data_IF_526477621146
#
_entry.id   IF_526477621146
#
_cell.length_a   1.000
_cell.length_b   1.000
_cell.length_c   1.000
_cell.angle_alpha   90.00
_cell.angle_beta   90.00
_cell.angle_gamma   90.00
#
_symmetry.space_group_name_H-M   'P 1'
#
loop_
_entity.id
_entity.type
_entity.pdbx_description
1 polymer ?
#
# COMPACT_ATOMS: atom_id res chain seq x y z
N UNK A 1 27.93 2.41 6.75
CA UNK A 1 28.40 3.33 8.31
C UNK A 1 26.59 3.87 8.19
N UNK A 2 25.27 3.56 9.26
CA UNK A 2 24.55 4.64 9.21
C UNK A 2 24.78 5.93 9.88
N UNK A 3 24.07 6.60 8.82
CA UNK A 3 24.43 8.09 9.30
C UNK A 3 22.60 8.98 9.34
N UNK A 4 22.24 7.95 9.71
CA UNK A 4 20.66 8.44 10.15
C UNK A 4 20.99 9.14 11.33
N UNK A 5 21.26 8.67 12.35
CA UNK A 5 21.55 9.71 13.53
C UNK A 5 21.62 11.00 13.25
N UNK A 6 22.56 11.41 12.86
CA UNK A 6 23.60 12.26 12.53
C UNK A 6 22.47 13.24 11.70
N UNK A 7 21.92 12.79 10.69
CA UNK A 7 20.86 13.46 9.78
C UNK A 7 19.11 13.89 10.25
N UNK A 8 19.29 12.55 11.51
CA UNK A 8 17.85 12.82 12.15
C UNK A 8 17.35 13.99 12.64
N UNK A 9 17.96 14.59 13.62
CA UNK A 9 17.65 15.82 14.19
C UNK A 9 17.19 17.01 13.09
N UNK A 10 18.12 17.36 12.07
CA UNK A 10 17.57 18.29 11.12
C UNK A 10 16.41 17.71 10.31
N UNK A 11 15.77 16.43 9.98
CA UNK A 11 15.21 16.61 9.12
C UNK A 11 13.64 16.24 10.15
N UNK A 12 14.54 16.27 11.52
CA UNK A 12 13.06 16.50 12.87
C UNK A 12 12.57 18.00 12.67
N UNK A 13 13.47 18.52 12.56
CA UNK A 13 13.02 20.16 12.11
C UNK A 13 12.61 20.64 11.26
N UNK A 14 12.32 19.99 10.41
CA UNK A 14 11.67 20.00 9.25
C UNK A 14 10.45 19.61 8.91
N UNK A 15 9.13 20.64 8.57
CA UNK A 15 7.92 19.68 8.18
C UNK A 15 7.94 18.37 7.70
N UNK A 16 6.99 17.71 8.03
CA UNK A 16 7.37 16.06 7.57
C UNK A 16 7.07 15.96 6.67
N UNK A 17 6.36 16.34 5.72
CA UNK A 17 6.24 16.00 3.85
C UNK A 17 7.19 16.74 3.56
N UNK A 18 7.90 17.76 3.82
CA UNK A 18 9.16 18.43 2.92
C UNK A 18 10.02 17.70 3.27
N UNK A 19 10.49 17.21 5.00
CA UNK A 19 11.45 15.71 5.15
C UNK A 19 11.33 14.65 4.08
N UNK A 20 9.98 14.11 4.47
CA UNK A 20 9.65 12.91 3.36
C UNK A 20 10.68 13.09 1.57
N UNK A 21 9.57 14.23 1.27
CA UNK A 21 10.30 14.91 -0.23
C UNK A 21 12.06 14.81 -0.35
N UNK A 22 12.61 15.76 0.17
CA UNK A 22 13.62 15.75 0.44
C UNK A 22 14.83 14.50 0.94
N UNK A 23 14.06 13.84 1.52
CA UNK A 23 14.93 12.27 1.90
C UNK A 23 14.76 11.69 0.36
N UNK A 24 13.25 11.70 -0.62
CA UNK A 24 13.64 10.54 -1.59
C UNK A 24 14.29 11.04 -2.62
N UNK A 25 14.28 12.23 -2.99
CA UNK A 25 14.73 13.05 -3.72
C UNK A 25 16.44 12.39 -3.82
N UNK A 26 16.78 12.85 -2.41
CA UNK A 26 18.28 12.48 -2.21
C UNK A 26 18.80 10.85 -2.50
N UNK A 27 17.78 10.00 -2.04
CA UNK A 27 18.10 8.35 -2.28
C UNK A 27 18.06 8.64 -4.10
N UNK A 28 17.30 9.06 -4.69
CA UNK A 28 17.72 8.98 -6.21
C UNK A 28 18.93 9.69 -6.81
N UNK A 29 19.26 10.44 -5.95
CA UNK A 29 20.82 11.01 -6.38
C UNK A 29 21.80 10.21 -6.46
N UNK A 30 21.68 9.51 -5.04
CA UNK A 30 22.66 8.58 -4.34
C UNK A 30 22.53 7.63 -5.40
N UNK A 31 21.42 7.45 -5.80
CA UNK A 31 20.84 5.92 -6.59
C UNK A 31 21.65 6.26 -8.17
N UNK A 32 21.60 7.55 -8.90
CA UNK A 32 22.00 7.82 -9.97
C UNK A 32 23.40 8.00 -10.17
N UNK A 33 24.19 8.18 -8.92
CA UNK A 33 25.22 8.43 -9.01
C UNK A 33 26.10 7.01 -8.46
N UNK A 34 25.73 6.10 -8.53
CA UNK A 34 25.42 4.56 -8.69
C UNK A 34 26.47 4.23 -7.18
N UNK A 35 26.12 4.99 -6.23
CA UNK A 35 26.30 4.88 -4.79
C UNK A 35 25.27 4.05 -3.99
N UNK A 36 24.35 3.88 -4.23
CA UNK A 36 22.86 3.04 -4.18
C UNK A 36 23.26 1.37 -3.17
N UNK A 37 24.81 1.13 -3.24
CA UNK A 37 25.48 0.08 -2.19
C UNK A 37 25.58 0.61 -1.12
N UNK A 38 26.02 1.79 -0.94
CA UNK A 38 26.48 2.74 0.52
C UNK A 38 24.80 2.81 1.22
N UNK A 39 23.36 2.81 0.90
CA UNK A 39 22.85 2.33 1.35
C UNK A 39 22.38 0.96 1.88
N UNK A 40 22.67 0.23 0.98
CA UNK A 40 22.37 -1.26 1.35
C UNK A 40 22.98 -2.26 2.63
N UNK A 41 22.46 -1.91 3.44
CA UNK A 41 23.34 -3.05 4.79
C UNK A 41 22.67 -5.02 4.40
N UNK A 42 23.46 -5.69 4.90
CA UNK A 42 23.66 -6.92 4.31
C UNK A 42 22.45 -7.57 4.98
N UNK A 43 21.23 -7.75 4.13
CA UNK A 43 20.06 -8.42 4.14
C UNK A 43 20.47 -9.99 4.28
N UNK A 44 20.78 -10.50 5.45
CA UNK A 44 20.56 -12.43 5.34
C UNK A 44 19.48 -12.42 3.90
N UNK A 45 19.78 -13.49 2.87
CA UNK A 45 18.95 -13.66 1.91
C UNK A 45 17.90 -15.19 2.89
N UNK A 46 16.73 -14.66 3.16
CA UNK A 46 16.01 -15.80 3.31
C UNK A 46 14.79 -16.06 2.48
N UNK A 47 14.74 -16.69 1.62
CA UNK A 47 13.98 -16.69 0.46
C UNK A 47 12.94 -17.65 0.66
N UNK A 48 11.51 -17.03 0.25
CA UNK A 48 10.43 -17.81 0.51
C UNK A 48 9.24 -17.29 -0.76
N UNK A 49 8.60 -18.62 -0.57
CA UNK A 49 7.55 -18.68 -1.77
C UNK A 49 6.17 -18.28 -1.30
N UNK A 50 5.76 -17.26 -1.77
CA UNK A 50 4.57 -16.74 -1.38
C UNK A 50 3.77 -16.47 -2.70
N UNK A 51 2.41 -16.82 -2.46
CA UNK A 51 1.40 -16.77 -3.30
C UNK A 51 2.01 -16.96 -4.82
N UNK A 52 3.17 -17.80 -4.39
CA UNK A 52 3.51 -18.51 -6.33
C UNK A 52 4.68 -17.06 -6.56
N UNK A 53 5.00 -16.24 -5.57
CA UNK A 53 6.29 -15.25 -5.98
C UNK A 53 7.43 -15.49 -5.11
N UNK A 54 8.44 -15.36 -5.46
CA UNK A 54 9.56 -15.94 -5.06
C UNK A 54 9.92 -14.52 -4.30
N UNK A 55 10.56 -14.25 -3.30
CA UNK A 55 10.54 -13.66 -2.70
C UNK A 55 12.20 -14.04 -1.95
N UNK A 56 13.07 -12.57 -2.14
CA UNK A 56 14.43 -12.57 -1.70
C UNK A 56 14.62 -12.94 -0.22
N UNK A 57 13.79 -12.26 0.35
CA UNK A 57 13.67 -11.85 1.62
C UNK A 57 12.33 -11.34 2.53
N UNK A 58 11.57 -11.90 3.63
CA UNK A 58 10.43 -11.61 4.01
C UNK A 58 9.96 -10.06 4.24
N UNK A 59 10.97 -9.01 4.13
CA UNK A 59 10.96 -7.58 5.08
C UNK A 59 10.50 -6.91 3.38
N UNK A 60 8.90 -6.14 3.16
CA UNK A 60 9.14 -5.63 1.97
C UNK A 60 8.49 -4.03 2.50
N UNK A 61 8.88 -3.61 1.33
CA UNK A 61 8.04 -2.01 1.17
C UNK A 61 6.73 -1.91 1.22
N UNK A 62 5.71 -0.86 2.50
CA UNK A 62 4.36 -0.86 1.80
C UNK A 62 4.30 0.28 1.06
N UNK A 63 3.03 0.05 0.45
CA UNK A 63 2.57 1.14 -0.27
C UNK A 63 2.57 2.73 0.92
N UNK A 64 2.52 3.37 -0.05
CA UNK A 64 2.45 5.39 0.79
C UNK A 64 3.04 6.07 1.03
N UNK A 65 4.49 5.19 0.56
CA UNK A 65 6.11 6.24 0.65
C UNK A 65 6.34 6.60 -0.35
N UNK A 66 6.62 5.53 -1.85
CA UNK A 66 6.05 5.72 -3.21
C UNK A 66 4.95 6.00 -3.33
N UNK A 67 4.22 7.11 -3.91
CA UNK A 67 2.92 7.05 -4.14
C UNK A 67 2.67 6.74 -6.00
N UNK A 68 3.69 7.25 -6.52
CA UNK A 68 3.60 7.30 -7.85
C UNK A 68 4.67 6.21 -9.00
N UNK A 69 5.47 5.62 -8.03
CA UNK A 69 6.30 4.80 -8.76
C UNK A 69 7.92 5.71 -8.84
N UNK A 70 8.19 7.10 -8.37
CA UNK A 70 9.09 8.20 -9.01
C UNK A 70 10.32 7.37 -8.40
N UNK A 71 10.13 6.13 -7.09
CA UNK A 71 11.68 6.17 -6.30
C UNK A 71 11.90 4.74 -6.46
N UNK A 72 10.94 3.75 -7.50
CA UNK A 72 11.32 2.63 -7.22
C UNK A 72 12.59 1.62 -7.45
N UNK A 73 13.71 2.20 -8.39
CA UNK A 73 15.02 1.55 -7.93
C UNK A 73 16.11 2.05 -6.91
N UNK A 74 15.92 3.88 -6.60
CA UNK A 74 16.24 4.17 -5.13
C UNK A 74 16.05 3.66 -3.51
N UNK A 75 14.81 2.91 -3.87
CA UNK A 75 14.20 2.56 -2.54
C UNK A 75 14.43 1.03 -2.94
N UNK A 76 14.59 0.19 -4.12
CA UNK A 76 15.24 -0.87 -4.11
C UNK A 76 17.14 -1.50 -3.53
N UNK A 77 17.55 -0.17 -3.85
CA UNK A 77 18.91 -0.26 -2.85
C UNK A 77 18.83 -0.42 -2.05
N UNK A 78 18.08 0.19 -0.93
CA UNK A 78 17.68 -0.05 0.54
C UNK A 78 17.68 -1.95 0.75
N UNK A 79 17.20 -2.83 -0.33
CA UNK A 79 17.45 -4.25 0.05
C UNK A 79 16.41 -4.80 0.49
N UNK A 80 15.06 -4.27 0.05
CA UNK A 80 13.57 -5.03 0.56
C UNK A 80 13.30 -5.98 -0.38
N UNK A 81 12.84 -7.25 -0.23
CA UNK A 81 12.36 -8.08 -0.77
C UNK A 81 11.79 -7.84 -1.96
N UNK A 82 10.79 -7.42 -1.55
CA UNK A 82 9.79 -6.70 -2.28
C UNK A 82 9.61 -4.96 -2.33
N UNK A 83 8.41 -4.35 -3.31
CA UNK A 83 8.03 -2.90 -3.10
C UNK A 83 6.99 -2.57 -3.11
N UNK A 84 6.19 -1.94 -2.90
CA UNK A 84 4.43 -1.87 -3.22
C UNK A 84 4.76 -0.48 -3.51
N UNK A 85 4.05 -0.04 -4.91
CA UNK A 85 3.50 1.38 -5.48
C UNK A 85 2.34 2.14 -4.42
N UNK A 86 2.25 3.24 -4.78
CA UNK A 86 0.45 3.57 -4.70
C UNK A 86 0.29 4.07 -3.30
N UNK A 87 -0.88 4.27 -2.80
CA UNK A 87 -2.07 3.88 -3.49
C UNK A 87 -2.26 4.94 -4.64
N UNK A 88 -2.55 4.40 -6.14
CA UNK A 88 -2.47 4.96 -7.24
C UNK A 88 -4.11 5.24 -7.22
N UNK A 89 -4.82 5.82 -8.65
CA UNK A 89 -6.24 6.09 -8.43
C UNK A 89 -6.27 6.30 -10.19
N UNK A 90 -7.26 6.21 -10.62
CA UNK A 90 -7.58 5.94 -12.23
C UNK A 90 -6.98 7.63 -12.62
N UNK A 91 -7.55 8.56 -12.07
CA UNK A 91 -7.15 10.05 -12.68
C UNK A 91 -5.87 10.71 -10.89
N UNK A 92 -5.57 11.38 -11.62
CA UNK A 92 -4.28 12.20 -10.62
C UNK A 92 -5.05 13.00 -9.90
N UNK A 93 -4.94 12.78 -8.89
CA UNK A 93 -5.56 14.06 -7.44
C UNK A 93 -4.55 14.64 -6.64
N UNK A 94 -4.35 15.83 -6.37
CA UNK A 94 -3.84 16.36 -5.33
C UNK A 94 -3.44 15.82 -4.17
N UNK A 95 -4.82 15.08 -3.69
CA UNK A 95 -4.94 15.02 -2.03
C UNK A 95 -5.58 15.64 -1.11
N UNK A 96 -5.40 15.81 0.19
CA UNK A 96 -6.01 16.49 1.10
C UNK A 96 -4.68 17.93 0.91
N UNK A 97 -5.86 19.27 1.83
CA UNK A 97 -5.23 20.64 1.73
C UNK A 97 -3.74 20.00 2.70
N UNK A 98 -2.53 20.77 2.86
CA UNK A 98 -1.22 20.72 3.39
C UNK A 98 -2.07 21.74 4.84
N UNK A 99 -1.53 21.69 6.19
CA UNK A 99 -0.74 20.56 6.27
C UNK A 99 -1.18 19.16 6.22
N UNK A 100 -0.79 18.03 6.31
CA UNK A 100 -1.51 16.57 6.08
C UNK A 100 -0.43 15.46 6.80
N UNK A 101 0.35 15.79 7.45
CA UNK A 101 1.39 14.48 7.80
C UNK A 101 1.78 15.42 9.45
N UNK A 102 1.75 14.47 10.34
CA UNK A 102 1.99 15.01 11.71
C UNK A 102 2.61 14.07 12.68
N UNK A 103 3.79 13.88 13.00
CA UNK A 103 5.09 12.91 13.58
C UNK A 103 4.43 13.06 15.16
N UNK A 104 4.55 12.00 15.42
CA UNK A 104 4.13 12.03 16.86
C UNK A 104 5.69 11.09 17.65
N UNK A 105 6.84 11.29 17.62
CA UNK A 105 8.43 10.55 18.04
C UNK A 105 8.01 9.90 19.32
N UNK A 106 7.18 10.70 20.11
CA UNK A 106 7.55 10.02 22.02
C UNK A 106 6.67 8.23 21.77
N UNK A 107 6.06 8.04 20.74
CA UNK A 107 5.13 7.10 20.72
C UNK A 107 5.48 6.11 19.16
N UNK A 108 6.80 6.66 18.52
CA UNK A 108 7.40 6.57 17.47
C UNK A 108 5.98 6.37 16.21
N UNK A 109 5.20 7.41 16.27
CA UNK A 109 4.02 7.10 15.41
C UNK A 109 3.88 8.62 14.06
N UNK A 110 3.42 8.48 13.43
CA UNK A 110 2.28 9.13 12.95
C UNK A 110 0.96 9.97 12.37
N UNK A 111 0.77 10.49 12.56
CA UNK A 111 -0.84 11.21 11.78
C UNK A 111 -0.51 11.46 10.31
N UNK A 112 -1.23 10.97 9.34
CA UNK A 112 -1.42 11.55 8.03
C UNK A 112 -3.07 11.56 7.87
N UNK A 113 -3.34 12.05 6.69
CA UNK A 113 -4.51 12.55 6.40
C UNK A 113 -4.13 13.10 4.50
N UNK A 114 -3.35 12.00 4.13
CA UNK A 114 -2.98 12.29 2.66
C UNK A 114 -3.67 12.50 1.39
N UNK A 115 -5.30 11.81 1.35
CA UNK A 115 -6.32 11.70 0.49
C UNK A 115 -5.48 11.21 -0.59
N UNK A 116 -4.92 9.82 -1.02
CA UNK A 116 -4.21 9.19 -2.30
C UNK A 116 -3.74 10.63 -3.15
N UNK A 117 -2.96 11.60 -2.56
CA UNK A 117 -2.26 12.46 -3.62
C UNK A 117 -1.36 11.52 -4.48
N UNK A 118 -1.48 11.94 -5.84
CA UNK A 118 -1.22 10.62 -6.82
C UNK A 118 -0.73 11.53 -8.26
N UNK A 119 0.02 11.31 -9.29
CA UNK A 119 -0.53 11.40 -10.35
C UNK A 119 -1.01 10.58 -11.43
N UNK A 120 -1.90 9.54 -10.78
CA UNK A 120 -2.67 8.89 -11.56
C UNK A 120 -1.90 7.72 -12.02
N UNK A 121 -2.69 6.59 -12.66
CA UNK A 121 -2.15 5.12 -12.76
C UNK A 121 -1.70 4.69 -13.91
N UNK A 122 -2.08 5.84 -15.15
CA UNK A 122 -1.14 5.97 -16.17
C UNK A 122 0.28 6.56 -16.05
N UNK A 123 0.61 7.76 -15.31
CA UNK A 123 1.74 7.72 -15.39
C UNK A 123 2.69 7.01 -14.27
N UNK A 124 2.07 6.46 -13.25
CA UNK A 124 2.39 5.36 -12.30
C UNK A 124 3.32 4.38 -13.37
N UNK A 125 2.19 3.47 -14.02
CA UNK A 125 2.32 2.34 -14.90
C UNK A 125 3.45 3.25 -16.01
N UNK A 126 3.86 4.37 -16.88
CA UNK A 126 5.19 4.79 -16.94
C UNK A 126 6.38 4.40 -16.82
N UNK A 127 6.70 4.94 -15.46
CA UNK A 127 7.68 4.73 -14.44
C UNK A 127 7.94 3.56 -14.08
N UNK A 128 6.74 2.40 -13.74
CA UNK A 128 7.31 1.22 -13.73
C UNK A 128 7.77 0.92 -14.77
N UNK A 129 7.73 0.53 -16.27
CA UNK A 129 7.84 0.31 -17.16
C UNK A 129 8.92 0.87 -17.86
N UNK A 130 10.39 1.60 -17.00
CA UNK A 130 11.62 2.62 -17.02
C UNK A 130 12.15 1.96 -15.33
N UNK A 131 11.52 1.41 -14.90
CA UNK A 131 11.65 1.06 -13.85
C UNK A 131 13.45 -0.13 -13.96
N UNK A 132 14.35 0.38 -13.83
CA UNK A 132 15.63 -1.40 -13.54
C UNK A 132 15.09 -2.09 -12.75
N UNK A 133 14.70 -1.90 -11.48
CA UNK A 133 13.79 -3.00 -10.22
C UNK A 133 13.01 -3.70 -10.83
N UNK A 134 12.03 -3.15 -11.29
CA UNK A 134 11.22 -3.94 -12.31
C UNK A 134 11.31 -5.04 -13.51
N UNK A 135 12.28 -4.33 -14.29
CA UNK A 135 12.49 -5.08 -15.74
C UNK A 135 13.71 -6.16 -15.22
N UNK A 136 14.67 -6.19 -14.24
CA UNK A 136 15.42 -7.13 -13.66
C UNK A 136 14.51 -8.12 -12.81
N UNK A 137 13.73 -8.34 -12.81
CA UNK A 137 12.42 -9.54 -12.01
C UNK A 137 12.48 -8.97 -10.46
N UNK A 138 12.69 -7.75 -10.01
CA UNK A 138 12.24 -7.36 -8.66
C UNK A 138 10.90 -7.38 -8.57
N UNK A 139 10.26 -7.95 -7.35
CA UNK A 139 9.43 -7.90 -6.99
C UNK A 139 8.38 -6.87 -6.52
N UNK A 140 7.33 -6.33 -7.45
CA UNK A 140 6.80 -5.07 -7.16
C UNK A 140 5.15 -5.34 -7.10
N UNK A 141 4.45 -4.62 -6.13
CA UNK A 141 3.10 -4.63 -5.76
C UNK A 141 2.81 -3.41 -6.40
N UNK A 142 1.75 -3.65 -6.81
CA UNK A 142 0.79 -1.93 -7.25
C UNK A 142 -0.35 -1.93 -6.48
N UNK A 143 -0.44 -0.98 -6.02
CA UNK A 143 -1.66 -0.34 -4.82
C UNK A 143 -2.84 0.53 -5.55
N UNK A 144 -4.13 -0.04 -5.87
CA UNK A 144 -4.98 0.33 -6.43
C UNK A 144 -6.07 1.33 -5.49
N UNK A 145 -6.41 2.05 -5.70
CA UNK A 145 -7.57 2.87 -4.67
C UNK A 145 -8.87 3.32 -5.62
N UNK A 146 -9.65 4.34 -5.26
CA UNK A 146 -10.69 5.42 -5.77
C UNK A 146 -10.31 6.40 -5.56
N UNK A 147 -10.92 7.62 -6.70
CA UNK A 147 -10.23 8.75 -6.82
C UNK A 147 -11.75 9.21 -6.11
N UNK A 148 -11.02 10.25 -5.07
CA UNK A 148 -11.88 11.39 -4.12
C UNK A 148 -13.53 11.78 -4.71
N UNK A 149 -12.94 12.08 -5.72
CA UNK A 149 -14.78 12.36 -7.26
C UNK A 149 -15.44 11.62 -7.28
N UNK A 150 -14.89 10.57 -7.75
CA UNK A 150 -16.11 9.25 -7.83
C UNK A 150 -16.85 8.94 -6.66
N UNK A 151 -18.00 8.96 -6.99
CA UNK A 151 -19.25 8.74 -6.05
C UNK A 151 -19.08 6.99 -5.57
N UNK A 152 -19.40 6.72 -4.22
CA UNK A 152 -19.05 5.54 -3.99
C UNK A 152 -20.00 3.97 -4.86
N UNK A 153 -20.85 4.79 -5.19
CA UNK A 153 -21.79 3.42 -6.41
C UNK A 153 -21.34 3.40 -7.67
N UNK A 154 -19.77 4.23 -7.45
CA UNK A 154 -19.03 4.02 -9.04
C UNK A 154 -17.82 3.63 -8.53
N UNK A 155 -17.57 3.41 -7.48
CA UNK A 155 -16.66 2.95 -6.38
C UNK A 155 -15.86 1.75 -7.62
N UNK A 156 -16.18 0.97 -7.96
CA UNK A 156 -16.21 -0.22 -8.68
C UNK A 156 -15.34 -0.19 -9.98
N UNK A 157 -15.78 0.67 -10.27
CA UNK A 157 -15.29 0.98 -12.00
C UNK A 157 -14.20 1.99 -11.54
N UNK A 158 -13.54 2.76 -10.92
CA UNK A 158 -12.02 2.90 -10.50
C UNK A 158 -11.51 1.45 -9.93
N UNK A 159 -11.76 0.95 -9.46
CA UNK A 159 -10.59 -0.59 -8.83
C UNK A 159 -10.55 -1.14 -10.26
N UNK A 160 -11.60 -1.20 -11.42
CA UNK A 160 -11.54 -2.06 -12.30
C UNK A 160 -10.72 -1.30 -13.15
N UNK A 161 -10.70 -0.20 -13.53
CA UNK A 161 -9.62 0.47 -14.47
C UNK A 161 -8.84 0.38 -13.70
N UNK A 162 -8.08 0.53 -12.60
CA UNK A 162 -7.16 0.69 -11.84
C UNK A 162 -6.27 -0.78 -12.20
N UNK A 163 -7.39 -2.09 -11.88
CA UNK A 163 -6.72 -3.36 -12.28
C UNK A 163 -6.27 -3.62 -13.37
N UNK A 164 -7.18 -3.27 -14.21
CA UNK A 164 -6.82 -3.37 -16.12
C UNK A 164 -5.67 -2.63 -16.27
N UNK A 165 -5.08 -1.53 -15.68
CA UNK A 165 -3.83 -0.54 -16.13
C UNK A 165 -2.83 -1.17 -15.58
N UNK A 166 -2.99 -1.80 -14.38
CA UNK A 166 -1.36 -2.21 -13.94
C UNK A 166 -1.31 -3.64 -13.58
N UNK A 167 -2.37 -4.26 -14.36
CA UNK A 167 -1.96 -6.18 -14.37
C UNK A 167 -0.87 -6.51 -15.08
N UNK A 168 -0.53 -5.98 -16.18
CA UNK A 168 0.27 -6.71 -16.77
C UNK A 168 1.93 -6.15 -16.39
N UNK A 169 2.27 -5.10 -15.47
CA UNK A 169 3.01 -4.89 -14.96
C UNK A 169 3.30 -5.40 -13.63
N UNK A 170 2.71 -5.46 -12.51
CA UNK A 170 2.01 -5.88 -11.51
C UNK A 170 2.58 -7.15 -11.10
N UNK A 171 3.92 -7.56 -9.88
CA UNK A 171 3.52 -9.08 -9.79
C UNK A 171 2.65 -9.55 -8.66
N UNK A 172 2.05 -8.80 -7.91
CA UNK A 172 1.04 -8.74 -7.19
C UNK A 172 0.24 -7.22 -7.12
N UNK A 173 -1.45 -7.23 -7.34
CA UNK A 173 -2.39 -6.31 -7.07
C UNK A 173 -2.86 -6.08 -5.32
N UNK A 174 -2.45 -4.76 -4.94
CA UNK A 174 -3.30 -4.41 -3.59
C UNK A 174 -4.64 -3.49 -3.98
N UNK A 175 -5.78 -4.00 -3.32
CA UNK A 175 -7.04 -3.19 -3.64
C UNK A 175 -7.24 -2.69 -2.59
N UNK A 176 -7.27 -1.34 -2.17
CA UNK A 176 -6.90 -0.66 -1.19
C UNK A 176 -8.50 0.23 -0.68
N UNK A 177 -9.06 -0.26 -0.32
CA UNK A 177 -10.55 -0.21 0.75
C UNK A 177 -10.91 -0.10 1.79
N UNK A 178 -9.50 0.54 2.77
CA UNK A 178 -9.86 0.65 3.90
C UNK A 178 -8.63 2.46 4.60
N UNK A 179 -8.63 3.02 3.45
CA UNK A 179 -8.09 4.31 3.65
C UNK A 179 -8.85 5.21 4.79
N UNK A 180 -8.82 5.81 5.69
CA UNK A 180 -9.51 6.95 6.33
C UNK A 180 -9.79 7.98 5.88
N UNK A 181 -8.73 8.43 4.99
CA UNK A 181 -8.98 9.87 4.41
C UNK A 181 -9.08 10.20 2.94
N UNK A 182 -10.53 8.96 2.91
CA UNK A 182 -11.18 9.11 1.34
C UNK A 182 -12.69 8.88 1.97
N UNK A 183 -13.66 9.63 1.83
CA UNK A 183 -14.92 9.97 2.35
C UNK A 183 -15.28 8.04 1.62
N UNK A 184 -16.58 7.58 3.05
CA UNK A 184 -17.09 6.69 3.45
C UNK A 184 -16.20 5.14 2.68
N UNK A 185 -14.98 5.50 2.12
CA UNK A 185 -14.42 4.83 1.63
C UNK A 185 -14.27 2.89 2.41
N UNK A 186 -14.43 3.26 3.55
CA UNK A 186 -13.87 1.96 4.33
C UNK A 186 -15.91 1.87 4.41
N UNK A 187 -16.80 1.92 4.03
CA UNK A 187 -18.26 0.95 3.70
C UNK A 187 -18.04 0.31 2.72
N UNK A 188 -16.72 -0.04 1.41
CA UNK A 188 -16.28 -1.27 1.02
C UNK A 188 -15.82 -2.34 1.66
N UNK A 189 -16.41 -2.19 3.32
CA UNK A 189 -15.59 -3.45 3.47
C UNK A 189 -16.77 -3.88 4.45
N UNK A 190 -17.76 -3.71 4.00
CA UNK A 190 -19.27 -4.57 4.51
C UNK A 190 -19.46 -5.37 3.39
N UNK A 191 -20.22 -6.24 4.17
CA UNK A 191 -20.28 -7.69 3.38
C UNK A 191 -20.82 -7.67 1.74
N UNK A 192 -21.94 -7.21 1.75
CA UNK A 192 -22.51 -6.88 0.46
C UNK A 192 -21.83 -6.00 -0.71
N UNK A 193 -20.92 -4.72 0.28
CA UNK A 193 -20.26 -4.04 -1.27
C UNK A 193 -18.79 -4.69 -1.48
N UNK A 194 -18.40 -5.65 -0.03
CA UNK A 194 -17.41 -5.61 -0.57
C UNK A 194 -17.29 -7.53 -1.23
N UNK A 195 -18.34 -8.43 -1.18
CA UNK A 195 -18.86 -9.18 -2.22
C UNK A 195 -18.98 -9.01 -3.50
N UNK A 196 -19.67 -7.93 -3.63
CA UNK A 196 -20.18 -6.82 -5.04
C UNK A 196 -18.84 -6.74 -5.80
N UNK A 197 -17.85 -6.09 -5.01
CA UNK A 197 -16.58 -5.56 -5.71
C UNK A 197 -15.81 -7.06 -5.82
N UNK A 198 -15.58 -7.86 -5.12
CA UNK A 198 -14.99 -9.36 -5.18
C UNK A 198 -15.10 -9.75 -6.46
N UNK A 199 -16.92 -10.23 -6.89
CA UNK A 199 -17.08 -10.55 -7.61
C UNK A 199 -16.50 -9.81 -9.05
N UNK A 200 -16.67 -8.72 -9.28
CA UNK A 200 -16.64 -7.34 -10.58
C UNK A 200 -14.83 -7.82 -10.53
N UNK A 201 -14.45 -7.94 -9.81
CA UNK A 201 -12.78 -7.59 -10.05
C UNK A 201 -12.25 -8.95 -9.85
N UNK A 202 -12.90 -10.04 -9.86
CA UNK A 202 -12.62 -11.84 -9.50
C UNK A 202 -13.01 -12.12 -11.59
N UNK A 203 -14.15 -11.72 -12.26
CA UNK A 203 -14.42 -11.84 -13.62
C UNK A 203 -13.27 -10.84 -14.19
N UNK A 204 -12.88 -9.79 -14.04
CA UNK A 204 -12.02 -8.86 -14.61
C UNK A 204 -10.53 -9.56 -14.95
N UNK A 205 -10.06 -9.62 -13.67
CA UNK A 205 -9.08 -11.15 -13.07
C UNK A 205 -8.64 -12.25 -13.93
N UNK A 206 -9.89 -12.79 -13.80
CA UNK A 206 -9.93 -14.10 -15.20
C UNK A 206 -9.28 -14.12 -16.16
N UNK A 207 -10.04 -12.41 -16.45
CA UNK A 207 -10.38 -12.43 -18.34
C UNK A 207 -8.61 -11.69 -18.44
N UNK A 208 -8.11 -10.93 -17.48
CA UNK A 208 -6.90 -10.34 -17.63
C UNK A 208 -5.47 -11.54 -17.59
N UNK A 209 -5.82 -12.35 -17.10
CA UNK A 209 -4.67 -13.65 -16.79
C UNK A 209 -5.50 -14.72 -17.65
N UNK A 210 -6.42 -14.66 -18.91
CA UNK A 210 -6.23 -15.17 -19.97
C UNK A 210 -5.89 -14.47 -20.99
N UNK A 211 -5.56 -13.06 -21.01
CA UNK A 211 -5.30 -12.39 -22.33
C UNK A 211 -4.00 -12.49 -21.78
N UNK A 212 -3.24 -11.98 -20.48
CA UNK A 212 -1.78 -11.99 -20.61
C UNK A 212 -0.98 -13.14 -20.13
N UNK A 213 -1.52 -14.45 -20.09
CA UNK A 213 -1.23 -16.17 -19.80
C UNK A 213 -0.14 -15.46 -18.38
N UNK A 214 -0.81 -14.36 -17.53
CA UNK A 214 -0.38 -14.16 -16.39
C UNK A 214 -0.77 -14.10 -14.87
N UNK A 215 -0.58 -15.40 -14.07
CA UNK A 215 -1.23 -15.44 -12.95
C UNK A 215 -0.37 -14.21 -12.00
N UNK A 216 -1.68 -12.94 -11.43
CA UNK A 216 -1.31 -11.81 -10.52
C UNK A 216 -1.94 -12.10 -8.95
N UNK A 217 -1.54 -12.36 -8.56
CA UNK A 217 -2.20 -12.41 -6.75
C UNK A 217 -2.71 -11.19 -6.79
N UNK A 218 -3.89 -11.05 -5.82
CA UNK A 218 -4.61 -10.05 -5.57
C UNK A 218 -4.90 -9.96 -4.31
N UNK A 219 -4.95 -8.80 -3.45
CA UNK A 219 -4.43 -8.64 -1.86
C UNK A 219 -5.61 -7.42 -1.56
N UNK A 220 -6.74 -7.77 -0.73
CA UNK A 220 -7.18 -6.90 -0.06
C UNK A 220 -6.67 -6.31 1.07
N UNK A 221 -6.34 -4.83 1.28
CA UNK A 221 -5.84 -4.01 2.08
C UNK A 221 -7.13 -3.74 3.18
N UNK A 222 -7.00 -3.86 4.28
CA UNK A 222 -8.28 -3.99 5.39
C UNK A 222 -7.77 -2.96 6.38
N UNK A 223 -8.78 -2.40 7.37
CA UNK A 223 -8.77 -1.61 8.38
C UNK A 223 -8.32 -2.21 9.88
N UNK A 224 -7.52 -1.57 10.69
CA UNK A 224 -7.30 -2.39 11.81
C UNK A 224 -8.86 -1.70 12.66
N UNK A 225 -9.41 -1.22 12.37
CA UNK A 225 -10.55 -0.63 13.44
C UNK A 225 -11.70 -1.25 13.03
N UNK A 226 -11.72 -2.80 12.60
CA UNK A 226 -12.62 -3.83 12.85
C UNK A 226 -13.27 -4.27 13.67
N UNK A 227 -14.32 -4.17 14.49
CA UNK A 227 -14.92 -5.37 15.37
C UNK A 227 -14.85 -6.64 15.08
N UNK A 228 -15.45 -7.39 15.85
CA UNK A 228 -14.95 -9.01 16.17
C UNK A 228 -16.19 -9.43 15.10
N UNK A 229 -17.29 -9.03 15.14
CA UNK A 229 -18.54 -9.50 14.18
C UNK A 229 -18.34 -8.65 12.39
N UNK A 230 -17.38 -7.95 12.40
CA UNK A 230 -16.79 -7.64 10.94
C UNK A 230 -15.98 -7.78 10.02
N UNK A 231 -15.08 -8.25 11.58
CA UNK A 231 -13.47 -8.86 10.87
C UNK A 231 -13.78 -10.53 10.55
N UNK A 232 -15.28 -11.22 11.23
CA UNK A 232 -15.86 -12.40 11.17
C UNK A 232 -16.34 -12.26 9.62
N UNK A 233 -17.11 -11.72 9.14
CA UNK A 233 -18.06 -11.77 8.49
C UNK A 233 -17.32 -11.46 6.83
N UNK A 234 -16.24 -10.28 7.00
CA UNK A 234 -14.71 -10.17 5.93
C UNK A 234 -13.97 -11.21 5.90
N UNK A 235 -14.05 -12.14 6.47
CA UNK A 235 -13.31 -13.60 6.40
C UNK A 235 -14.45 -14.66 6.17
N UNK A 236 -15.54 -14.66 6.28
CA UNK A 236 -16.66 -15.38 5.25
C UNK A 236 -17.07 -15.19 4.28
N UNK A 237 -16.77 -13.50 3.93
CA UNK A 237 -17.19 -13.26 2.35
C UNK A 237 -15.89 -13.74 1.76
N UNK A 238 -14.79 -13.36 2.25
CA UNK A 238 -13.38 -13.54 1.30
C UNK A 238 -13.08 -15.22 1.23
N UNK A 239 -13.72 -15.71 2.06
CA UNK A 239 -13.44 -17.29 2.15
C UNK A 239 -14.40 -17.78 0.98
N UNK A 240 -15.65 -17.45 0.84
CA UNK A 240 -17.05 -17.45 -0.41
C UNK A 240 -16.24 -17.13 -1.77
N UNK A 241 -15.34 -16.52 -1.44
CA UNK A 241 -15.12 -15.88 -3.07
C UNK A 241 -13.60 -16.63 -3.68
N UNK A 242 -12.96 -17.78 -2.59
CA UNK A 242 -11.98 -18.05 -2.99
C UNK A 242 -12.06 -19.77 -3.09
N UNK A 243 -12.93 -19.92 -2.28
CA UNK A 243 -13.29 -21.50 -2.57
C UNK A 243 -14.83 -21.45 -4.02
N UNK A 244 -14.49 -22.77 -4.30
CA UNK A 244 -15.32 -24.00 -5.36
C UNK A 244 -15.17 -25.02 -5.24
N UNK A 245 -16.49 -25.50 -4.97
CA UNK A 245 -16.52 -26.90 -4.72
C UNK A 245 -16.25 -27.86 -3.91
N UNK A 246 -15.45 -26.91 -2.47
CA UNK A 246 -14.75 -27.21 -1.40
C UNK A 246 -13.23 -27.28 -1.68
N UNK A 247 -12.82 -26.60 -2.81
CA UNK A 247 -11.10 -26.54 -2.95
C UNK A 247 -11.02 -24.96 -3.13
N UNK A 248 -9.73 -24.59 -2.37
CA UNK A 248 -8.99 -23.11 -3.33
C UNK A 248 -9.25 -22.88 -4.47
N UNK A 249 -9.59 -22.05 -5.10
CA UNK A 249 -9.39 -21.47 -6.15
C UNK A 249 -8.15 -20.92 -6.54
N UNK A 250 -7.61 -21.49 -7.70
CA UNK A 250 -6.23 -20.71 -8.03
C UNK A 250 -6.29 -18.91 -8.02
N UNK A 251 -7.31 -18.84 -8.06
CA UNK A 251 -7.33 -17.43 -7.79
C UNK A 251 -7.94 -16.61 -6.48
N UNK A 252 -7.48 -17.17 -5.66
CA UNK A 252 -7.69 -16.91 -3.91
C UNK A 252 -7.10 -15.72 -3.95
N UNK A 253 -7.88 -15.07 -3.21
CA UNK A 253 -7.77 -13.49 -2.55
C UNK A 253 -6.99 -13.40 -1.19
N UNK A 254 -6.23 -12.60 -1.21
CA UNK A 254 -5.10 -12.35 0.05
C UNK A 254 -5.47 -10.95 0.67
N UNK A 255 -4.76 -11.21 1.71
CA UNK A 255 -4.98 -9.82 2.79
C UNK A 255 -4.29 -9.13 3.30
N UNK A 256 -3.70 -7.76 3.55
CA UNK A 256 -3.34 -7.29 4.01
C UNK A 256 -3.51 -6.66 5.03
N UNK A 257 -2.98 -6.83 6.32
CA UNK A 257 -3.65 -6.50 7.52
C UNK A 257 -2.43 -5.57 8.14
N UNK A 258 -2.56 -4.12 8.28
CA UNK A 258 -3.82 -3.25 7.97
C UNK A 258 -2.92 -2.07 7.62
N UNK A 259 -4.17 -1.39 7.43
CA UNK A 259 -3.96 0.35 7.44
C UNK A 259 -3.64 0.87 8.20
N UNK A 260 -4.30 2.23 8.30
CA UNK A 260 -3.69 2.88 9.92
C UNK A 260 -5.16 3.00 10.39
N UNK A 261 -4.96 3.54 11.25
CA UNK A 261 -6.01 3.20 12.81
C UNK A 261 -6.70 4.70 12.84
N UNK A 262 -7.93 5.11 12.65
CA UNK A 262 -8.65 6.33 13.74
C UNK A 262 -8.47 6.53 15.32
N UNK A 263 -8.72 5.32 16.09
CA UNK A 263 -8.38 5.14 16.91
C UNK A 263 -6.96 6.47 17.38
N UNK A 264 -7.50 6.88 18.79
CA UNK A 264 -6.44 7.90 19.53
C UNK A 264 -6.12 7.52 20.73
N UNK A 265 -6.61 6.49 21.46
CA UNK A 265 -6.46 6.03 22.90
C UNK A 265 -5.14 6.22 23.37
N UNK A 266 -4.23 5.92 22.63
CA UNK A 266 -3.12 5.34 22.61
C UNK A 266 -1.88 6.83 22.83
N UNK A 267 -3.03 8.05 21.96
CA UNK A 267 -1.98 9.26 21.59
C UNK A 267 -2.60 10.09 22.15
N UNK A 268 -3.62 10.15 23.06
CA UNK A 268 -4.98 11.60 23.51
C UNK A 268 -3.87 13.12 24.38
N UNK A 269 -3.15 12.12 24.78
CA UNK A 269 -2.17 12.87 25.50
C UNK A 269 -0.88 13.56 24.60
N UNK A 270 -0.90 13.39 23.46
CA UNK A 270 0.31 14.07 22.34
C UNK A 270 -0.03 15.09 21.94
N UNK A 271 0.69 16.23 21.42
CA UNK A 271 0.47 16.92 20.35
C UNK A 271 0.20 16.76 19.33
N UNK A 272 -0.96 17.14 18.56
CA UNK A 272 -1.44 17.01 17.27
C UNK A 272 -2.09 15.80 17.49
N UNK A 273 -2.59 15.23 18.45
CA UNK A 273 -3.22 13.48 18.75
C UNK A 273 -4.99 13.75 18.53
N UNK A 274 -5.78 15.32 18.01
CA UNK A 274 -6.97 15.65 17.62
C UNK A 274 -6.88 15.79 16.56
N UNK A 275 -5.75 16.01 15.34
CA UNK A 275 -5.32 15.76 14.00
C UNK A 275 -6.40 14.72 13.19
N UNK A 276 -7.28 15.30 12.34
CA UNK A 276 -7.92 14.22 11.47
C UNK A 276 -6.82 13.14 10.42
N UNK A 277 -7.11 12.06 9.94
CA UNK A 277 -6.34 10.92 9.37
C UNK A 277 -6.01 9.74 9.82
N UNK A 278 -5.38 8.84 9.39
CA UNK A 278 -4.57 8.13 10.00
C UNK A 278 -3.59 7.45 10.49
N UNK A 279 -3.83 7.08 12.23
CA UNK A 279 -2.64 6.87 13.03
C UNK A 279 -1.77 5.85 12.44
N UNK A 280 -0.56 5.83 12.10
CA UNK A 280 0.30 4.56 11.19
C UNK A 280 1.45 4.44 12.62
N UNK A 281 2.38 3.71 12.81
CA UNK A 281 3.57 3.01 13.84
C UNK A 281 3.43 2.58 14.76
N UNK A 282 4.21 2.95 16.26
CA UNK A 282 4.10 1.38 17.16
C UNK A 282 2.25 1.31 17.40
N UNK A 283 1.58 2.47 18.07
CA UNK A 283 0.42 2.47 18.26
C UNK A 283 -0.49 2.07 17.49
N UNK A 284 -0.12 1.36 16.21
CA UNK A 284 -1.29 0.53 15.20
C UNK A 284 -0.82 -0.93 15.53
N UNK A 285 -0.30 -0.98 16.10
CA UNK A 285 0.72 -2.81 16.01
C UNK A 285 -0.02 -3.69 16.70
N UNK A 286 -0.64 -3.30 17.95
CA UNK A 286 -1.69 -4.82 18.55
C UNK A 286 -3.12 -4.19 17.82
N UNK A 287 -3.65 -3.34 17.33
CA UNK A 287 -4.62 -3.44 16.43
C UNK A 287 -4.58 -4.58 14.99
N UNK A 288 -3.82 -4.31 14.73
CA UNK A 288 -3.12 -5.18 13.37
C UNK A 288 -2.75 -6.59 13.50
N UNK A 289 -2.06 -6.59 14.63
CA UNK A 289 -1.88 -8.32 15.67
C UNK A 289 -3.29 -8.74 15.66
N UNK A 290 -4.02 -8.21 16.21
CA UNK A 290 -5.20 -8.54 16.37
C UNK A 290 -6.37 -9.36 15.11
N UNK A 291 -6.48 -8.43 13.80
CA UNK A 291 -6.65 -8.92 13.09
C UNK A 291 -6.19 -9.73 12.09
N UNK A 292 -4.49 -10.16 12.50
CA UNK A 292 -3.92 -10.91 11.72
C UNK A 292 -4.53 -12.41 12.29
N UNK A 293 -4.41 -12.04 13.60
CA UNK A 293 -5.02 -13.70 14.17
C UNK A 293 -6.58 -14.30 13.80
#
# INVERSE_FOLDING_TARGET
MNLYPLVKPSLFAMDAERAHNLTLKTLDKVHALGLGFLSQEKIARDERIFCGLKIPNPVGLAAGLDKDGKHIDALADLGFGFIEIGTVTPKAQAGNPLPRMFRLPEVSGLINRMGFNNDGVDACVARVKQSDFWQNGGILGLNIGKNASTPMERAADDYLRGLHAVYPFADYVTVNISSPNTQNLRSLQSDEALSNLLSLLGEARAQLAHSYQKHVPVFIKVAPDLDETQLGQLCMTLQNHCMENGQTKDNAWGVIATNTTVSRDLVQHLPHANETGGLSGAPVKEASNRVIR
#
